data_IF_888888468757
#
_entry.id   IF_888888468757
#
_cell.length_a   1.000
_cell.length_b   1.000
_cell.length_c   1.000
_cell.angle_alpha   90.00
_cell.angle_beta   90.00
_cell.angle_gamma   90.00
#
_symmetry.space_group_name_H-M   'P 1'
#
loop_
_entity.id
_entity.type
_entity.pdbx_description
1 polymer ?
#
# COMPACT_ATOMS: atom_id res chain seq x y z
N UNK A 1 15.70 -39.40 2.13
CA UNK A 1 14.71 -39.22 1.23
C UNK A 1 15.52 -37.31 0.64
N UNK A 2 15.92 -37.01 -0.20
CA UNK A 2 16.12 -35.66 -0.54
C UNK A 2 14.89 -35.22 -1.59
N UNK A 3 14.51 -33.72 -1.38
CA UNK A 3 13.74 -33.23 -2.35
C UNK A 3 14.17 -32.70 -3.64
N UNK A 4 13.48 -32.91 -4.69
CA UNK A 4 14.20 -32.90 -6.10
C UNK A 4 14.13 -31.17 -6.46
N UNK A 5 15.08 -30.56 -7.15
CA UNK A 5 15.09 -28.92 -7.25
C UNK A 5 13.97 -28.77 -8.17
N UNK A 6 13.17 -27.54 -7.57
CA UNK A 6 11.94 -26.78 -8.34
C UNK A 6 12.71 -25.87 -9.65
N UNK A 7 12.59 -26.38 -10.56
CA UNK A 7 13.03 -25.70 -11.75
C UNK A 7 11.85 -24.33 -12.17
N UNK A 8 12.71 -23.27 -12.14
CA UNK A 8 11.98 -22.19 -12.26
C UNK A 8 11.89 -21.98 -13.57
N UNK A 9 9.99 -21.85 -13.84
CA UNK A 9 9.81 -22.07 -15.47
C UNK A 9 9.41 -19.97 -15.39
N UNK A 10 10.11 -19.44 -15.99
CA UNK A 10 10.38 -18.07 -16.16
C UNK A 10 9.12 -17.76 -17.09
N UNK A 11 8.27 -17.16 -16.75
CA UNK A 11 7.04 -16.30 -16.80
C UNK A 11 7.49 -15.09 -18.01
N UNK A 12 6.49 -15.22 -19.21
CA UNK A 12 6.81 -15.05 -20.40
C UNK A 12 6.39 -13.00 -20.49
N UNK A 13 7.16 -12.40 -20.38
CA UNK A 13 7.13 -10.70 -20.49
C UNK A 13 6.05 -10.40 -21.18
N UNK A 14 4.74 -9.51 -20.86
CA UNK A 14 3.91 -8.82 -22.03
C UNK A 14 4.56 -7.87 -22.96
N UNK A 15 3.77 -7.83 -23.94
CA UNK A 15 4.09 -7.37 -24.68
C UNK A 15 4.23 -5.21 -24.66
N UNK A 16 5.54 -4.87 -24.88
CA UNK A 16 5.00 -3.86 -24.77
C UNK A 16 4.64 -2.98 -25.67
N UNK A 17 3.73 -2.15 -25.16
CA UNK A 17 2.82 -1.18 -25.78
C UNK A 17 3.45 0.53 -25.72
N UNK A 18 3.94 0.76 -27.10
CA UNK A 18 4.38 1.91 -27.10
C UNK A 18 3.16 2.74 -27.35
N UNK A 19 2.57 3.40 -26.59
CA UNK A 19 2.07 4.69 -26.24
C UNK A 19 2.52 6.03 -26.71
N UNK A 20 2.05 6.84 -27.48
CA UNK A 20 2.20 8.50 -28.06
C UNK A 20 2.36 9.35 -27.54
N UNK A 21 3.03 10.50 -27.06
CA UNK A 21 2.83 11.31 -25.59
C UNK A 21 1.59 12.35 -26.05
N UNK A 22 0.70 11.80 -25.08
CA UNK A 22 -0.49 12.46 -24.34
C UNK A 22 0.08 13.59 -24.08
N UNK A 23 -0.86 14.84 -23.66
CA UNK A 23 -0.13 16.33 -23.36
C UNK A 23 -1.20 16.52 -22.25
N UNK A 24 -1.23 15.22 -21.14
CA UNK A 24 -2.17 15.65 -20.01
C UNK A 24 -1.00 15.33 -18.63
N UNK A 25 -0.33 16.66 -18.45
CA UNK A 25 -0.27 16.11 -16.92
C UNK A 25 0.39 15.17 -16.17
N UNK A 26 1.72 14.67 -16.55
CA UNK A 26 2.61 14.25 -15.53
C UNK A 26 2.07 13.43 -14.14
N UNK A 27 1.73 11.98 -14.30
CA UNK A 27 1.84 11.36 -12.94
C UNK A 27 3.12 10.85 -13.38
N UNK A 28 4.34 11.75 -13.04
CA UNK A 28 6.13 11.49 -13.51
C UNK A 28 6.54 11.32 -12.26
N UNK A 29 5.88 10.75 -11.31
CA UNK A 29 6.56 10.34 -9.95
C UNK A 29 5.60 9.23 -8.91
N UNK A 30 5.97 7.66 -8.87
CA UNK A 30 5.54 7.02 -7.98
C UNK A 30 5.86 7.88 -6.19
N UNK A 31 4.64 7.49 -5.85
CA UNK A 31 4.69 8.05 -4.18
C UNK A 31 6.13 7.43 -3.79
N UNK A 32 6.86 8.29 -3.20
CA UNK A 32 7.90 8.09 -2.64
C UNK A 32 7.93 8.11 -1.17
N UNK A 33 8.23 7.11 -0.19
CA UNK A 33 8.41 7.63 1.22
C UNK A 33 10.30 8.15 1.55
N UNK A 34 10.40 8.48 2.48
CA UNK A 34 11.84 8.93 2.68
C UNK A 34 12.71 9.09 1.72
N UNK A 35 12.27 9.45 0.14
CA UNK A 35 12.82 9.45 -0.90
C UNK A 35 13.37 8.45 -1.94
N UNK A 36 12.88 7.26 -1.20
CA UNK A 36 12.56 5.91 -2.00
C UNK A 36 11.25 5.49 -2.36
N UNK A 37 11.24 4.93 -3.93
CA UNK A 37 9.77 4.67 -4.38
C UNK A 37 9.37 3.73 -3.64
N UNK A 38 7.76 3.67 -3.36
CA UNK A 38 7.19 2.66 -2.52
C UNK A 38 7.13 1.32 -3.18
N UNK A 39 7.02 1.35 -4.67
CA UNK A 39 7.21 -0.13 -5.35
C UNK A 39 8.79 0.42 -6.18
N UNK A 40 8.56 -1.10 -6.98
CA UNK A 40 9.68 -1.09 -8.33
C UNK A 40 8.65 -0.22 -9.09
N UNK A 41 9.76 0.22 -10.66
CA UNK A 41 9.30 0.76 -11.01
C UNK A 41 7.74 -0.32 -12.10
N UNK A 42 8.23 -1.24 -12.36
CA UNK A 42 7.28 -2.11 -12.95
C UNK A 42 5.76 -2.55 -11.98
N UNK A 43 5.76 -2.47 -11.04
CA UNK A 43 4.85 -3.48 -10.33
C UNK A 43 3.73 -2.66 -10.98
N UNK A 44 2.53 -3.41 -10.70
CA UNK A 44 1.06 -3.48 -11.23
C UNK A 44 0.64 -2.23 -10.37
N UNK A 45 0.93 -1.97 -9.14
CA UNK A 45 0.46 -0.66 -8.58
C UNK A 45 0.86 0.64 -9.11
N UNK A 46 1.88 0.82 -9.91
CA UNK A 46 2.40 1.24 -10.80
C UNK A 46 1.54 1.73 -11.99
N UNK A 47 0.11 0.97 -12.24
CA UNK A 47 -0.18 1.12 -13.84
C UNK A 47 -1.26 2.33 -14.23
N UNK A 48 -0.52 2.93 -15.14
CA UNK A 48 -1.76 4.17 -15.49
C UNK A 48 -3.16 3.81 -15.92
N UNK A 49 -4.16 3.96 -15.05
CA UNK A 49 -5.45 3.48 -15.49
C UNK A 49 -5.92 4.33 -15.87
N UNK A 50 -5.67 5.89 -16.09
CA UNK A 50 -6.72 6.44 -16.60
C UNK A 50 -7.51 6.94 -17.72
N UNK A 51 -6.92 6.06 -18.74
CA UNK A 51 -7.10 5.91 -20.05
C UNK A 51 -7.89 4.45 -20.11
N UNK A 52 -8.06 3.55 -19.18
CA UNK A 52 -8.71 1.89 -19.26
C UNK A 52 -10.12 2.24 -19.01
N UNK A 53 -10.91 1.37 -19.88
CA UNK A 53 -12.42 1.49 -19.43
C UNK A 53 -12.72 0.99 -18.00
N UNK A 54 -14.06 1.93 -17.58
CA UNK A 54 -14.69 1.31 -16.57
C UNK A 54 -15.00 -0.01 -16.47
N UNK A 55 -14.96 -0.68 -15.54
CA UNK A 55 -16.02 -1.98 -15.52
C UNK A 55 -17.46 -1.83 -15.92
N UNK A 56 -17.90 -2.53 -17.03
CA UNK A 56 -19.39 -2.55 -17.23
C UNK A 56 -20.29 -3.08 -16.05
N UNK A 57 -19.82 -3.22 -14.95
CA UNK A 57 -20.29 -3.81 -13.28
C UNK A 57 -20.25 -2.80 -12.20
N UNK A 58 -19.20 -1.31 -12.96
CA UNK A 58 -19.20 -0.80 -12.05
C UNK A 58 -20.10 0.38 -11.37
N UNK A 59 -21.19 0.73 -11.56
CA UNK A 59 -22.55 1.05 -11.39
C UNK A 59 -22.95 0.46 -10.01
N UNK A 60 -23.24 -1.04 -10.25
CA UNK A 60 -23.33 -1.98 -9.65
C UNK A 60 -22.33 -2.25 -8.00
N UNK A 61 -20.96 -1.94 -8.38
CA UNK A 61 -20.09 -2.42 -7.06
C UNK A 61 -20.59 -0.74 -6.42
N UNK A 62 -20.45 0.43 -7.06
CA UNK A 62 -20.40 1.51 -6.17
C UNK A 62 -22.32 1.70 -5.77
N UNK A 63 -23.24 0.91 -6.49
CA UNK A 63 -24.72 1.14 -5.57
C UNK A 63 -24.38 -0.19 -4.14
N UNK A 64 -23.27 -0.90 -4.16
CA UNK A 64 -23.41 -2.13 -3.41
C UNK A 64 -22.61 -1.82 -1.48
N UNK A 65 -21.90 -0.35 -2.17
CA UNK A 65 -21.06 0.28 -1.53
C UNK A 65 -21.45 0.81 -0.69
N UNK A 66 -23.08 1.61 -0.30
CA UNK A 66 -23.91 2.53 0.24
C UNK A 66 -23.39 4.10 -0.09
N UNK A 67 -22.76 4.36 -1.24
CA UNK A 67 -22.36 5.15 -1.76
C UNK A 67 -22.77 6.57 -1.21
N UNK A 68 -24.12 6.54 -1.40
CA UNK A 68 -25.05 7.77 -1.08
C UNK A 68 -25.00 8.28 0.36
N UNK A 69 -24.55 7.33 1.26
CA UNK A 69 -23.92 7.93 2.54
C UNK A 69 -22.96 8.01 3.16
N UNK A 70 -22.51 9.16 3.68
CA UNK A 70 -21.20 9.37 3.95
C UNK A 70 -20.89 8.70 6.03
N UNK A 71 -20.96 7.47 6.04
CA UNK A 71 -20.46 6.78 7.36
C UNK A 71 -19.39 6.22 6.25
N UNK A 72 -18.70 6.63 6.40
CA UNK A 72 -17.19 6.14 5.64
C UNK A 72 -16.21 6.65 7.13
N UNK A 73 -15.45 5.51 7.47
CA UNK A 73 -14.16 6.02 8.74
C UNK A 73 -13.41 5.75 7.45
N UNK A 74 -12.52 6.90 7.31
CA UNK A 74 -11.42 7.06 6.84
C UNK A 74 -9.93 7.33 7.75
N UNK A 75 -9.64 5.39 8.17
CA UNK A 75 -8.73 5.49 8.64
C UNK A 75 -6.90 5.53 8.36
N UNK A 76 -7.28 6.35 7.73
CA UNK A 76 -6.08 7.77 7.01
C UNK A 76 -6.72 9.34 6.54
N UNK A 77 -5.69 10.19 7.11
CA UNK A 77 -6.08 11.33 7.13
C UNK A 77 -5.34 12.51 7.33
N UNK A 78 -5.47 13.75 6.96
CA UNK A 78 -4.11 14.48 7.27
C UNK A 78 -5.11 15.41 8.90
N UNK A 79 -6.17 15.24 9.06
CA UNK A 79 -6.59 15.39 10.35
C UNK A 79 -6.09 15.06 12.03
N UNK A 80 -5.23 15.64 12.23
CA UNK A 80 -4.59 14.94 13.64
C UNK A 80 -5.77 14.23 14.51
N UNK A 81 -6.49 14.75 14.68
CA UNK A 81 -7.85 14.31 15.41
C UNK A 81 -8.01 12.84 14.70
N UNK A 82 -7.76 12.48 13.70
CA UNK A 82 -8.98 11.16 13.14
C UNK A 82 -8.07 10.38 12.63
N UNK A 83 -7.64 9.25 12.34
CA UNK A 83 -7.01 7.96 11.84
C UNK A 83 -5.69 7.69 12.22
N UNK A 84 -5.02 6.54 11.58
CA UNK A 84 -3.67 6.07 12.57
C UNK A 84 -2.29 6.57 12.45
N UNK A 85 -1.85 7.41 12.88
CA UNK A 85 -0.99 8.05 12.94
C UNK A 85 0.00 7.35 12.21
N UNK A 86 1.32 7.86 11.73
CA UNK A 86 2.61 7.51 11.04
C UNK A 86 3.76 8.06 11.27
N UNK A 87 4.96 7.83 11.10
CA UNK A 87 5.90 8.48 11.36
C UNK A 87 7.14 7.42 10.13
N UNK A 88 7.72 8.40 9.37
CA UNK A 88 8.99 7.62 8.91
C UNK A 88 10.58 7.89 9.06
N UNK A 89 11.03 6.62 9.38
CA UNK A 89 12.17 7.00 10.04
C UNK A 89 13.16 6.64 8.76
N UNK A 90 15.18 6.85 9.57
CA UNK A 90 15.64 6.68 8.65
C UNK A 90 15.99 5.07 8.51
N UNK A 91 16.48 4.52 7.20
CA UNK A 91 16.72 3.12 7.87
C UNK A 91 17.86 2.32 8.52
N UNK A 92 18.49 3.32 9.26
CA UNK A 92 19.21 3.25 9.98
C UNK A 92 18.51 2.87 11.58
N UNK A 93 17.33 3.39 11.93
CA UNK A 93 16.39 3.46 12.99
C UNK A 93 16.78 1.86 13.74
N UNK A 94 17.23 1.92 14.75
CA UNK A 94 17.45 0.41 15.41
C UNK A 94 16.21 -0.24 15.46
N UNK A 95 16.23 -1.62 15.44
CA UNK A 95 15.17 -2.70 15.41
C UNK A 95 14.88 -2.98 16.82
N UNK A 96 13.54 -2.99 17.47
CA UNK A 96 13.45 -2.96 18.92
C UNK A 96 12.26 -4.37 18.92
N UNK A 97 13.06 -5.49 19.78
CA UNK A 97 11.83 -6.09 20.21
C UNK A 97 10.57 -5.55 20.50
N UNK A 98 9.52 -6.38 19.95
CA UNK A 98 8.63 -6.25 20.31
C UNK A 98 7.51 -7.53 20.72
N UNK A 99 6.53 -7.20 22.03
CA UNK A 99 5.66 -8.51 22.59
C UNK A 99 4.39 -7.77 22.03
N UNK A 100 3.91 -8.57 21.44
CA UNK A 100 2.18 -8.52 21.10
C UNK A 100 1.85 -9.14 22.29
N UNK A 101 1.05 -8.05 22.81
CA UNK A 101 0.26 -8.67 24.15
C UNK A 101 -1.64 -9.39 23.61
N UNK A 102 -1.55 -9.09 22.31
CA UNK A 102 -3.04 -9.68 21.76
C UNK A 102 -2.93 -9.97 20.54
N UNK A 103 -3.37 -10.89 19.71
CA UNK A 103 -3.41 -11.33 18.35
C UNK A 103 -1.81 -10.95 17.57
N UNK A 104 -0.83 -11.79 18.38
CA UNK A 104 0.64 -11.97 18.04
C UNK A 104 0.29 -13.06 17.08
N UNK A 105 -0.30 -13.80 16.69
CA UNK A 105 -0.89 -14.82 15.66
C UNK A 105 -1.01 -14.66 14.49
N UNK A 106 -1.34 -13.24 14.37
CA UNK A 106 -1.85 -12.13 13.29
C UNK A 106 -1.03 -11.25 12.60
N UNK A 107 0.31 -11.11 13.39
CA UNK A 107 1.47 -10.66 13.08
C UNK A 107 2.98 -11.27 12.64
N UNK A 108 3.60 -10.32 11.87
CA UNK A 108 5.39 -11.11 11.73
C UNK A 108 5.88 -11.16 12.99
N UNK A 109 6.66 -12.27 13.50
CA UNK A 109 7.81 -11.77 14.39
C UNK A 109 8.78 -11.02 14.48
N UNK A 110 8.52 -9.92 15.08
CA UNK A 110 9.54 -8.92 15.17
C UNK A 110 10.99 -9.01 15.01
N UNK A 111 12.08 -8.23 15.44
CA UNK A 111 12.00 -7.05 15.62
C UNK A 111 11.84 -5.99 14.69
N UNK A 112 11.63 -4.73 14.70
CA UNK A 112 10.70 -3.55 14.15
C UNK A 112 11.70 -2.41 14.55
N UNK A 113 11.67 -1.61 13.56
CA UNK A 113 12.12 0.03 13.23
C UNK A 113 11.19 0.87 14.38
N UNK A 114 10.72 0.97 15.20
CA UNK A 114 10.00 1.47 15.65
C UNK A 114 10.91 2.75 17.00
N UNK A 115 10.58 4.07 16.54
CA UNK A 115 11.09 4.99 17.34
C UNK A 115 10.42 5.19 18.58
N UNK A 116 11.13 5.76 19.91
CA UNK A 116 10.83 5.82 20.84
C UNK A 116 9.88 7.22 21.03
N UNK A 117 9.45 7.78 20.05
CA UNK A 117 8.96 8.67 20.01
C UNK A 117 7.64 8.23 19.04
N UNK A 118 7.64 6.80 18.54
CA UNK A 118 6.03 6.60 17.82
C UNK A 118 5.27 7.41 17.72
N UNK A 119 4.45 7.74 17.13
CA UNK A 119 2.90 8.45 17.37
C UNK A 119 1.89 7.04 18.15
N UNK A 120 1.03 7.26 18.97
CA UNK A 120 -0.03 6.52 19.28
C UNK A 120 -1.48 6.99 18.60
N UNK A 121 -1.88 5.61 17.92
CA UNK A 121 -3.53 5.62 17.70
C UNK A 121 -4.09 5.89 19.17
N UNK A 122 -5.21 6.96 19.26
CA UNK A 122 -6.35 6.94 20.41
C UNK A 122 -7.26 5.50 20.11
N UNK A 123 -7.51 5.03 21.59
CA UNK A 123 -8.35 3.78 21.18
C UNK A 123 -9.78 4.30 21.67
N UNK A 124 -10.28 5.23 21.03
CA UNK A 124 -11.64 5.00 20.47
C UNK A 124 -12.22 5.07 19.20
N UNK A 125 -13.26 4.56 19.14
CA UNK A 125 -13.60 4.57 17.96
C UNK A 125 -14.28 6.02 17.43
N UNK A 126 -13.79 6.84 16.96
CA UNK A 126 -14.33 8.13 16.28
C UNK A 126 -15.79 8.27 15.33
#
# INVERSE_FOLDING_TARGET
MTNPPVVATSSPSPPLIVLGPDPIGAFVRQPSIGGCSVFPADNSWNEDVSSLPADPNSNTYIASINSSRQYLHADFGSDPSYGIPYVVVPGSQPFVPITFTAYGDESDPGPYPIPPNAPIESGSDH
#
